data_IF_027479056906
#
_entry.id   IF_027479056906
#
_cell.length_a   1.000
_cell.length_b   1.000
_cell.length_c   1.000
_cell.angle_alpha   90.00
_cell.angle_beta   90.00
_cell.angle_gamma   90.00
#
_symmetry.space_group_name_H-M   'P 1'
#
loop_
_entity.id
_entity.type
_entity.pdbx_description
1 polymer ?
#
# COMPACT_ATOMS: atom_id res chain seq x y z
N UNK A 1 22.43 17.51 -4.49
CA UNK A 1 21.31 16.03 -3.79
C UNK A 1 21.47 15.67 -2.95
N UNK A 2 19.78 15.59 -1.90
CA UNK A 2 20.04 16.18 -0.41
C UNK A 2 20.73 14.85 0.55
N UNK A 3 22.01 14.77 0.17
CA UNK A 3 23.18 14.13 1.03
C UNK A 3 23.75 14.30 2.31
N UNK A 4 23.41 16.01 2.83
CA UNK A 4 23.57 16.14 4.00
C UNK A 4 23.81 14.67 5.12
N UNK A 5 24.24 14.70 5.71
CA UNK A 5 24.37 13.76 6.85
C UNK A 5 23.19 13.96 7.69
N UNK A 6 23.24 15.30 8.25
CA UNK A 6 22.80 15.70 9.08
C UNK A 6 21.02 15.82 9.05
N UNK A 7 20.82 16.16 7.56
CA UNK A 7 19.40 16.54 7.01
C UNK A 7 18.86 14.69 6.69
N UNK A 8 19.91 13.65 6.39
CA UNK A 8 19.24 12.49 6.39
C UNK A 8 18.47 11.87 7.39
N UNK A 9 18.75 12.44 8.35
CA UNK A 9 18.49 12.08 9.69
C UNK A 9 17.17 12.19 9.84
N UNK A 10 17.05 13.51 9.43
CA UNK A 10 15.74 14.35 10.01
C UNK A 10 14.76 14.46 9.03
N UNK A 11 14.97 14.25 7.92
CA UNK A 11 13.69 13.86 6.37
C UNK A 11 13.21 12.32 6.43
N UNK A 12 12.37 11.90 7.00
CA UNK A 12 11.94 11.04 7.12
C UNK A 12 11.26 10.08 6.52
N UNK A 13 10.38 11.13 5.55
CA UNK A 13 9.04 11.06 4.16
C UNK A 13 9.79 12.35 3.15
N UNK A 14 10.96 12.28 2.93
CA UNK A 14 11.43 13.24 1.70
C UNK A 14 10.65 14.34 1.17
N UNK A 15 10.49 14.07 0.39
CA UNK A 15 9.39 15.31 -0.54
C UNK A 15 7.93 15.66 0.54
N UNK A 16 7.26 14.75 1.78
CA UNK A 16 6.51 14.94 2.12
C UNK A 16 6.82 15.80 3.23
N UNK A 17 7.94 15.89 3.44
CA UNK A 17 8.26 16.36 5.29
C UNK A 17 9.16 17.74 4.75
N UNK A 18 9.49 17.71 3.15
CA UNK A 18 10.13 19.05 2.65
C UNK A 18 8.49 20.14 2.55
N UNK A 19 7.60 19.69 1.95
CA UNK A 19 6.59 19.58 1.77
C UNK A 19 5.50 20.60 3.01
N UNK A 20 5.46 19.83 3.96
CA UNK A 20 5.36 20.18 5.27
C UNK A 20 5.75 21.32 6.04
N UNK A 21 7.02 21.21 5.88
CA UNK A 21 7.68 22.71 6.38
C UNK A 21 7.94 23.40 5.36
N UNK A 22 7.48 23.16 4.41
CA UNK A 22 7.43 24.82 3.35
C UNK A 22 5.82 25.62 3.46
N UNK A 23 5.14 24.60 3.64
CA UNK A 23 3.70 25.02 4.14
C UNK A 23 3.06 25.18 5.12
N UNK A 24 3.74 25.00 6.09
CA UNK A 24 3.50 25.33 7.59
C UNK A 24 2.39 26.29 7.56
N UNK A 25 0.98 26.43 8.73
CA UNK A 25 0.12 27.71 8.41
C UNK A 25 -0.31 28.12 7.43
N UNK A 26 0.29 27.62 5.95
CA UNK A 26 -0.61 27.45 4.92
C UNK A 26 -1.47 26.45 4.07
N UNK A 27 -1.80 25.79 5.30
CA UNK A 27 -3.28 24.45 3.85
C UNK A 27 -4.25 23.99 4.58
N UNK A 28 -5.09 24.03 3.80
CA UNK A 28 -5.96 23.96 4.08
C UNK A 28 -6.83 22.29 4.21
N UNK A 29 -6.88 21.72 5.39
CA UNK A 29 -7.41 20.12 5.74
C UNK A 29 -8.54 20.31 4.64
N UNK A 30 -8.54 19.00 4.46
CA UNK A 30 -9.98 18.39 3.74
C UNK A 30 -9.85 16.88 4.74
N UNK A 31 -11.73 16.77 4.24
CA UNK A 31 -11.84 15.29 4.42
C UNK A 31 -11.14 13.85 4.22
N UNK A 32 -10.86 12.92 5.33
CA UNK A 32 -10.34 12.14 5.31
C UNK A 32 -10.66 10.72 4.25
N UNK A 33 -12.26 11.57 4.03
CA UNK A 33 -12.13 10.58 3.02
C UNK A 33 -11.61 11.10 1.32
N UNK A 34 -11.13 11.54 1.14
CA UNK A 34 -10.57 12.35 -0.31
C UNK A 34 -8.79 12.06 -0.13
N UNK A 35 -8.46 11.17 0.64
CA UNK A 35 -7.10 10.46 1.21
C UNK A 35 -6.98 9.36 2.02
N UNK A 36 -8.53 8.35 2.40
CA UNK A 36 -7.86 7.18 3.11
C UNK A 36 -7.01 6.12 3.11
N UNK A 37 -5.74 6.46 3.31
CA UNK A 37 -4.70 6.06 3.97
C UNK A 37 -4.99 4.34 4.14
N UNK A 38 -4.26 3.83 3.39
CA UNK A 38 -4.56 2.48 4.45
C UNK A 38 -3.41 1.22 3.44
N UNK A 39 -2.42 0.47 4.51
CA UNK A 39 -1.59 -0.39 3.97
C UNK A 39 -2.23 -1.66 4.16
N UNK A 40 -2.28 -2.63 2.96
CA UNK A 40 -2.06 -3.65 2.43
C UNK A 40 -1.87 -4.47 3.89
N UNK A 41 -0.41 -4.63 4.36
CA UNK A 41 0.18 -5.23 5.44
C UNK A 41 -0.79 -5.72 6.84
N UNK A 42 -1.28 -3.64 6.91
CA UNK A 42 -2.48 -4.46 8.09
C UNK A 42 -3.35 -5.74 8.10
N UNK A 43 -3.61 -6.27 7.24
CA UNK A 43 -4.64 -7.48 6.46
C UNK A 43 -3.56 -8.40 7.57
N UNK A 44 -2.46 -8.52 7.87
CA UNK A 44 -1.23 -9.13 8.70
C UNK A 44 -1.66 -9.32 10.16
N UNK A 45 -2.37 -8.42 10.50
CA UNK A 45 -2.70 -8.25 12.01
C UNK A 45 -3.71 -8.85 12.32
N UNK A 46 -3.78 -9.98 13.35
CA UNK A 46 -5.10 -10.55 13.97
C UNK A 46 -6.27 -9.58 14.09
N UNK A 47 -6.15 -8.25 14.16
CA UNK A 47 -7.84 -7.49 14.34
C UNK A 47 -7.34 -6.73 12.86
N UNK A 48 -8.10 -6.66 11.82
CA UNK A 48 -8.04 -5.61 10.56
C UNK A 48 -9.06 -4.77 10.80
N UNK A 49 -8.63 -3.62 10.69
CA UNK A 49 -9.77 -2.25 10.71
C UNK A 49 -9.48 -1.74 9.49
N UNK A 50 -10.45 -1.93 8.44
CA UNK A 50 -10.21 -1.78 7.03
C UNK A 50 -11.25 -0.20 6.85
N UNK A 51 -10.32 1.28 7.21
CA UNK A 51 -11.25 2.26 6.99
C UNK A 51 -11.98 2.57 5.69
N UNK A 52 -12.34 2.11 4.85
CA UNK A 52 -12.93 2.16 3.20
C UNK A 52 -14.23 1.41 3.64
N UNK A 53 -14.72 2.68 3.21
CA UNK A 53 -16.77 2.09 3.24
C UNK A 53 -17.22 2.84 1.55
N UNK A 54 -18.27 3.22 2.08
CA UNK A 54 -19.30 3.96 0.98
C UNK A 54 -19.36 5.27 0.91
N UNK A 55 -18.59 6.06 2.08
CA UNK A 55 -18.42 7.40 1.61
C UNK A 55 -17.02 7.86 1.48
N UNK A 56 -16.27 6.71 1.51
CA UNK A 56 -14.83 6.93 0.60
C UNK A 56 -14.58 7.18 -0.49
N UNK A 57 -13.88 8.29 -1.30
CA UNK A 57 -13.85 9.28 -2.12
C UNK A 57 -12.44 8.57 -2.88
N UNK A 58 -11.38 8.46 -2.16
CA UNK A 58 -10.33 8.32 -2.90
C UNK A 58 -8.99 7.73 -1.70
N UNK A 59 -8.98 6.27 -2.44
CA UNK A 59 -8.24 5.35 -1.35
C UNK A 59 -6.49 5.54 -1.81
N UNK A 60 -5.83 5.50 -0.72
CA UNK A 60 -4.61 5.88 -0.92
C UNK A 60 -4.00 4.34 -0.69
N UNK A 61 -3.51 4.05 -1.43
CA UNK A 61 -2.39 1.92 -0.78
C UNK A 61 -1.47 2.40 -0.56
N UNK A 62 -0.79 2.64 1.01
CA UNK A 62 0.51 2.93 1.46
C UNK A 62 0.96 1.82 1.45
N UNK A 63 2.56 1.98 1.62
CA UNK A 63 3.20 0.78 1.97
C UNK A 63 3.86 -0.19 1.06
N UNK A 64 4.48 -1.46 1.47
CA UNK A 64 5.32 -1.62 0.22
C UNK A 64 4.49 -2.97 -0.17
N UNK A 65 3.29 -3.70 0.48
CA UNK A 65 2.07 -4.51 -0.98
C UNK A 65 1.10 -3.54 -1.30
N UNK A 66 0.72 -3.31 -2.74
CA UNK A 66 0.29 -2.54 -3.45
C UNK A 66 -0.94 -3.92 -3.95
N UNK A 67 -2.07 -3.13 -4.14
CA UNK A 67 -3.40 -3.75 -5.04
C UNK A 67 -3.19 -4.58 -6.51
N UNK A 68 -1.95 -4.26 -6.76
CA UNK A 68 -1.24 -4.98 -8.29
C UNK A 68 -0.35 -6.07 -8.05
N UNK A 69 0.20 -6.58 -6.63
CA UNK A 69 0.34 -7.75 -6.16
C UNK A 69 -0.45 -8.81 -6.14
N UNK A 70 -0.18 -9.56 -6.20
CA UNK A 70 -0.53 -11.27 -6.67
C UNK A 70 -1.45 -11.80 -5.71
N UNK A 71 -0.08 -11.41 -4.21
CA UNK A 71 -0.65 -11.65 -3.07
C UNK A 71 -1.39 -10.89 -2.06
N UNK A 72 -2.16 -9.60 -2.71
CA UNK A 72 -2.63 -8.08 -1.67
C UNK A 72 -4.12 -9.10 -2.47
N UNK A 73 -4.39 -10.50 -2.05
CA UNK A 73 -5.92 -10.89 -2.28
C UNK A 73 -6.96 -10.58 -1.15
N UNK A 74 -6.91 -9.26 -1.12
CA UNK A 74 -8.09 -9.13 0.20
C UNK A 74 -9.43 -8.27 -0.20
N UNK A 75 -10.15 -7.91 0.43
CA UNK A 75 -11.79 -6.53 0.26
C UNK A 75 -11.25 -5.43 0.10
N UNK A 76 -10.56 -4.93 0.63
CA UNK A 76 -9.84 -3.72 0.57
C UNK A 76 -9.06 -3.33 -1.05
N UNK A 77 -8.47 -4.73 -1.90
CA UNK A 77 -8.39 -4.58 -3.44
C UNK A 77 -9.29 -4.48 -4.00
N UNK A 78 -10.55 -4.89 -3.62
CA UNK A 78 -11.10 -5.05 -4.47
C UNK A 78 -11.78 -3.87 -5.49
N UNK A 79 -11.81 -2.61 -5.10
CA UNK A 79 -11.88 -1.25 -6.00
C UNK A 79 -10.55 -0.87 -6.66
N UNK A 80 -9.59 -1.40 -6.50
CA UNK A 80 -8.29 -1.25 -7.76
C UNK A 80 -8.87 -2.27 -8.61
N UNK A 81 -9.21 -3.96 -8.44
CA UNK A 81 -9.25 -4.57 -9.20
C UNK A 81 -10.51 -4.35 -10.80
N UNK A 82 -11.87 -3.20 -9.81
CA UNK A 82 -12.54 -3.42 -10.23
C UNK A 82 -12.25 -2.54 -11.40
N UNK A 83 -11.52 -1.21 -11.12
CA UNK A 83 -10.79 -0.21 -11.77
C UNK A 83 -10.17 -0.43 -12.85
N UNK A 84 -8.81 -1.97 -12.62
CA UNK A 84 -7.83 -1.74 -13.50
C UNK A 84 -8.78 -3.04 -14.54
N UNK A 85 -9.54 -3.68 -14.00
CA UNK A 85 -10.88 -4.77 -14.96
C UNK A 85 -12.02 -3.48 -16.73
N UNK A 86 -11.62 -2.23 -15.85
CA UNK A 86 -12.21 -1.16 -16.46
C UNK A 86 -11.08 -0.17 -17.78
N UNK A 87 -10.18 -0.62 -17.65
CA UNK A 87 -8.60 0.47 -18.01
C UNK A 87 -8.00 -0.75 -18.81
N UNK A 88 -7.39 -0.22 -19.89
CA UNK A 88 -6.64 -0.29 -20.66
C UNK A 88 -5.84 -1.64 -20.38
N UNK A 89 -5.52 -1.58 -18.52
CA UNK A 89 -4.49 -2.89 -18.16
C UNK A 89 -5.49 -3.96 -17.81
N UNK A 90 -6.76 -4.10 -18.33
CA UNK A 90 -7.69 -5.27 -17.96
C UNK A 90 -6.81 -6.53 -17.90
N UNK A 91 -6.26 -7.34 -19.27
CA UNK A 91 -5.54 -7.78 -19.43
C UNK A 91 -4.31 -8.50 -18.89
N UNK A 92 -3.84 -7.27 -18.04
CA UNK A 92 -2.57 -7.78 -17.38
C UNK A 92 -2.57 -8.16 -16.33
N UNK A 93 -1.35 -9.61 -16.44
CA UNK A 93 -1.05 -9.94 -14.69
C UNK A 93 -0.70 -8.68 -13.60
N UNK A 94 -1.32 -9.85 -12.55
CA UNK A 94 -1.02 -8.68 -11.58
C UNK A 94 0.65 -9.19 -10.85
N UNK A 95 1.44 -8.28 -10.38
CA UNK A 95 2.85 -8.52 -10.43
C UNK A 95 3.18 -9.71 -9.21
N UNK A 96 3.87 -10.66 -9.97
CA UNK A 96 4.41 -11.19 -9.03
C UNK A 96 5.66 -10.53 -8.39
N UNK A 97 6.23 -11.52 -6.97
CA UNK A 97 7.23 -10.76 -6.43
C UNK A 97 8.39 -11.28 -7.16
N UNK A 98 9.30 -10.05 -7.22
CA UNK A 98 10.70 -10.10 -7.63
C UNK A 98 12.22 -9.76 -7.14
N UNK A 99 11.89 -9.42 -5.77
CA UNK A 99 12.73 -9.20 -4.76
C UNK A 99 12.86 -10.09 -3.74
N UNK A 100 13.83 -10.06 -2.76
CA UNK A 100 13.55 -10.65 -1.59
C UNK A 100 12.47 -10.41 -0.36
N UNK A 101 12.34 -8.68 -0.45
CA UNK A 101 11.29 -8.14 0.53
C UNK A 101 10.18 -8.20 0.08
N UNK A 102 9.62 -8.36 -1.43
CA UNK A 102 8.83 -8.66 -2.19
C UNK A 102 7.92 -10.37 -1.74
N UNK A 103 9.12 -11.01 -2.16
CA UNK A 103 8.97 -12.39 -1.63
C UNK A 103 8.75 -13.15 0.01
N UNK A 104 9.59 -12.55 0.81
CA UNK A 104 8.89 -12.69 2.28
C UNK A 104 7.70 -12.05 2.13
N UNK A 105 7.25 -11.17 2.35
CA UNK A 105 5.76 -10.58 1.71
C UNK A 105 4.58 -11.19 1.81
N UNK A 106 5.31 -12.07 0.15
CA UNK A 106 4.02 -12.57 -0.58
C UNK A 106 4.06 -14.02 0.22
N UNK A 107 4.77 -14.56 1.24
CA UNK A 107 5.22 -15.84 2.01
C UNK A 107 4.38 -15.42 3.08
N UNK A 108 4.48 -14.19 3.60
CA UNK A 108 4.02 -14.12 4.65
C UNK A 108 1.93 -14.00 4.91
N UNK A 109 1.32 -12.82 3.27
CA UNK A 109 -0.20 -12.78 2.89
C UNK A 109 -0.10 -14.31 2.40
N UNK A 110 0.60 -15.32 1.93
CA UNK A 110 -0.13 -16.68 2.04
C UNK A 110 -0.44 -17.64 2.75
N UNK A 111 0.77 -17.07 4.07
CA UNK A 111 0.25 -18.14 5.50
C UNK A 111 -0.93 -17.35 5.77
N UNK A 112 -0.86 -15.89 5.87
CA UNK A 112 -2.59 -14.98 6.64
C UNK A 112 -3.81 -15.74 5.99
N UNK A 113 -3.45 -15.83 4.63
CA UNK A 113 -4.74 -16.54 3.95
C UNK A 113 -5.13 -18.24 3.70
N UNK A 114 -4.33 -18.76 5.01
CA UNK A 114 -4.29 -20.18 4.90
C UNK A 114 -4.04 -20.80 3.52
N UNK A 115 -3.32 -20.16 2.80
CA UNK A 115 -2.50 -20.64 1.07
C UNK A 115 -1.23 -21.42 2.15
N UNK A 116 -1.08 -22.31 2.41
CA UNK A 116 0.23 -22.39 3.53
C UNK A 116 0.92 -23.52 2.32
N UNK A 117 0.83 -24.22 1.48
CA UNK A 117 1.79 -24.71 0.28
C UNK A 117 2.28 -23.60 -0.33
N UNK A 118 1.52 -22.72 -0.88
CA UNK A 118 1.99 -21.47 -1.63
C UNK A 118 2.62 -20.54 -1.19
N UNK A 119 2.58 -20.50 0.46
CA UNK A 119 3.72 -20.49 1.09
C UNK A 119 5.26 -20.31 1.19
N UNK A 120 4.85 -21.84 1.20
CA UNK A 120 6.17 -22.21 1.26
C UNK A 120 6.95 -22.67 0.21
N UNK A 121 6.29 -22.64 -0.81
CA UNK A 121 6.79 -22.81 -2.33
C UNK A 121 7.43 -21.53 -2.68
N UNK A 122 6.94 -20.91 -2.03
CA UNK A 122 8.02 -18.77 -2.76
C UNK A 122 9.05 -18.95 -2.04
N UNK A 123 9.51 -19.77 -0.51
CA UNK A 123 10.77 -19.23 -0.35
C UNK A 123 11.66 -20.43 -0.69
#
# INVERSE_FOLDING_TARGET
MLRDPDWVSKITHLDQDVLNVLLNGKVKFISEKYNTRYSINYELKDKVDNPVNDDTVFIHYVGPTKPWHEWADYPVSRSFLIAKAASPWSKEDLLKPVNSNQYRYCAKHKFKQKHYMAGILII
#
